data_IF_151811333111
#
_entry.id   IF_151811333111
#
_cell.length_a   1.000
_cell.length_b   1.000
_cell.length_c   1.000
_cell.angle_alpha   90.00
_cell.angle_beta   90.00
_cell.angle_gamma   90.00
#
_symmetry.space_group_name_H-M   'P 1'
#
loop_
_entity.id
_entity.type
_entity.pdbx_description
1 polymer ?
#
# COMPACT_ATOMS: atom_id res chain seq x y z
N UNK A 1 11.10 -3.74 -16.11
CA UNK A 1 9.93 -2.98 -15.32
C UNK A 1 9.11 -4.58 -14.09
N UNK A 2 8.40 -5.46 -14.58
CA UNK A 2 8.17 -6.50 -13.67
C UNK A 2 8.73 -6.62 -12.81
N UNK A 3 10.57 -6.89 -12.58
CA UNK A 3 10.91 -7.31 -11.73
C UNK A 3 11.19 -6.59 -10.64
N UNK A 4 11.48 -4.58 -11.34
CA UNK A 4 11.63 -3.93 -10.04
C UNK A 4 10.51 -3.73 -9.96
N UNK A 5 9.05 -3.88 -10.25
CA UNK A 5 8.11 -4.46 -9.38
C UNK A 5 8.06 -5.31 -8.12
N UNK A 6 8.60 -6.42 -8.77
CA UNK A 6 8.31 -7.52 -7.94
C UNK A 6 9.91 -7.54 -6.60
N UNK A 7 10.73 -6.57 -6.58
CA UNK A 7 11.79 -6.15 -5.83
C UNK A 7 10.91 -5.90 -5.03
N UNK A 8 10.51 -4.57 -5.46
CA UNK A 8 10.20 -3.63 -4.22
C UNK A 8 8.69 -4.02 -3.56
N UNK A 9 8.19 -4.93 -3.97
CA UNK A 9 6.60 -5.86 -3.31
C UNK A 9 7.40 -6.98 -2.40
N UNK A 10 8.59 -7.41 -2.61
CA UNK A 10 9.37 -8.24 -1.62
C UNK A 10 10.27 -7.82 -0.37
N UNK A 11 10.70 -6.30 -0.67
CA UNK A 11 11.25 -5.67 0.17
C UNK A 11 11.03 -5.59 1.82
N UNK A 12 9.33 -5.87 1.78
CA UNK A 12 8.85 -5.24 3.01
C UNK A 12 7.31 -5.99 3.27
N UNK A 13 7.01 -6.37 4.06
CA UNK A 13 6.31 -7.21 4.24
C UNK A 13 4.64 -6.62 3.89
N UNK A 14 4.56 -5.44 4.37
CA UNK A 14 4.05 -3.93 3.34
C UNK A 14 4.22 -3.24 3.18
N UNK A 15 3.74 -3.04 1.34
CA UNK A 15 4.35 -2.10 0.40
C UNK A 15 3.08 -1.34 -0.07
N UNK A 16 3.26 -0.06 0.34
CA UNK A 16 2.51 0.82 -0.81
C UNK A 16 2.73 1.38 -2.00
N UNK A 17 2.13 1.75 -2.98
CA UNK A 17 2.82 2.56 -4.16
C UNK A 17 1.60 3.65 -3.81
N UNK A 18 2.11 4.48 -4.28
CA UNK A 18 0.78 5.78 -3.76
C UNK A 18 2.29 6.98 -4.70
N UNK A 19 1.50 7.92 -4.57
CA UNK A 19 1.81 9.62 -5.49
C UNK A 19 2.34 10.49 -4.24
N UNK A 20 3.41 10.44 -4.44
CA UNK A 20 3.87 10.88 -3.58
C UNK A 20 4.81 10.05 -2.04
N UNK A 21 5.09 10.82 -0.59
CA UNK A 21 5.44 9.83 -0.15
C UNK A 21 5.05 9.92 0.96
N UNK A 22 5.09 9.08 2.42
CA UNK A 22 4.24 8.73 3.43
C UNK A 22 4.49 10.22 4.42
N UNK A 23 5.34 11.05 4.02
CA UNK A 23 5.49 12.38 4.86
C UNK A 23 5.18 13.71 4.07
N UNK A 24 4.77 13.43 2.80
CA UNK A 24 4.72 14.83 1.64
C UNK A 24 3.27 13.92 0.80
N UNK A 25 1.90 12.86 1.02
CA UNK A 25 1.32 12.81 -0.41
C UNK A 25 0.99 13.80 -1.04
N UNK A 26 0.74 13.54 -2.31
CA UNK A 26 0.43 14.44 -3.25
C UNK A 26 -1.12 13.80 -4.10
N UNK A 27 -1.44 13.22 -3.18
CA UNK A 27 -2.74 12.74 -3.87
C UNK A 27 -3.74 12.46 -2.35
N UNK A 28 -4.69 13.25 -2.26
CA UNK A 28 -5.60 12.89 -1.20
C UNK A 28 -6.34 11.41 -1.15
N UNK A 29 -5.99 10.54 -2.19
CA UNK A 29 -6.41 8.88 -2.00
C UNK A 29 -5.20 8.29 -1.07
N UNK A 30 -3.95 8.65 -1.52
CA UNK A 30 -2.51 8.29 -0.86
C UNK A 30 -2.46 8.86 0.56
N UNK A 31 -2.99 10.07 1.14
CA UNK A 31 -2.96 10.72 1.46
C UNK A 31 -3.99 9.43 2.91
N UNK A 32 -4.89 8.92 2.44
CA UNK A 32 -6.22 8.72 3.19
C UNK A 32 -5.52 6.99 3.35
N UNK A 33 -4.80 6.56 2.53
CA UNK A 33 -4.34 5.35 2.87
C UNK A 33 -3.21 5.32 4.02
N UNK A 34 -2.21 6.01 3.54
CA UNK A 34 -0.85 5.76 4.79
C UNK A 34 -1.39 6.60 6.33
N UNK A 35 -2.85 7.57 6.49
CA UNK A 35 -3.29 7.92 8.00
C UNK A 35 -3.90 6.28 8.32
N UNK A 36 -4.63 5.62 7.61
CA UNK A 36 -4.80 4.52 7.88
C UNK A 36 -3.98 3.82 8.73
N UNK A 37 -3.07 3.06 7.48
CA UNK A 37 -1.61 2.36 8.36
C UNK A 37 -1.12 3.06 9.26
N UNK A 38 -0.75 4.23 9.48
CA UNK A 38 -0.30 5.27 10.40
C UNK A 38 -1.50 4.51 11.75
N UNK A 39 -2.67 4.71 11.88
CA UNK A 39 -3.53 4.22 12.69
C UNK A 39 -3.57 3.08 13.20
N UNK A 40 -3.31 2.32 12.37
CA UNK A 40 -3.14 0.99 12.69
C UNK A 40 -1.88 0.28 13.67
N UNK A 41 -0.94 1.48 13.18
CA UNK A 41 0.57 0.89 13.77
C UNK A 41 1.36 0.26 12.92
N UNK A 42 1.27 -0.07 11.90
CA UNK A 42 1.65 -1.02 11.16
C UNK A 42 3.15 -0.34 10.22
N UNK A 43 4.48 -1.33 10.13
CA UNK A 43 5.27 -0.85 9.31
C UNK A 43 5.25 -1.12 7.83
N UNK A 44 5.69 -0.03 6.76
CA UNK A 44 5.91 0.11 6.05
C UNK A 44 6.24 0.57 4.84
N UNK A 45 6.84 -0.48 3.63
CA UNK A 45 7.74 0.32 2.80
C UNK A 45 6.94 1.10 1.51
N UNK A 46 6.85 2.41 1.06
CA UNK A 46 6.61 2.85 -0.09
C UNK A 46 7.59 3.10 -1.05
N UNK A 47 6.56 3.15 -2.26
CA UNK A 47 7.19 3.87 -3.78
C UNK A 47 6.27 4.70 -4.02
N UNK A 48 6.87 5.80 -4.33
CA UNK A 48 6.55 7.32 -4.88
C UNK A 48 6.45 7.09 -6.58
N UNK A 49 5.02 6.73 -6.79
CA UNK A 49 4.72 6.08 -8.37
C UNK A 49 5.07 7.38 -9.44
N UNK A 50 5.25 8.90 -8.43
CA UNK A 50 5.74 10.12 -9.32
C UNK A 50 6.62 10.42 -9.88
N UNK A 51 7.18 9.70 -9.37
CA UNK A 51 8.85 9.44 -9.53
C UNK A 51 9.88 9.07 -11.20
N UNK A 52 8.93 8.03 -11.15
CA UNK A 52 8.99 7.23 -12.72
C UNK A 52 7.47 6.68 -13.30
N UNK A 53 7.49 7.24 -14.16
CA UNK A 53 5.89 6.74 -15.28
C UNK A 53 5.74 5.57 -15.68
N UNK A 54 7.05 4.84 -15.43
CA UNK A 54 7.88 3.26 -15.99
C UNK A 54 6.94 2.56 -14.99
N UNK A 55 6.96 2.97 -13.31
CA UNK A 55 6.79 2.26 -12.51
C UNK A 55 5.25 2.70 -12.16
N UNK A 56 4.82 4.04 -12.33
CA UNK A 56 3.03 4.24 -12.14
C UNK A 56 2.27 3.43 -13.20
N UNK A 57 2.51 3.05 -14.73
CA UNK A 57 2.00 2.07 -15.65
C UNK A 57 2.47 0.67 -15.03
N UNK A 58 3.43 0.71 -15.03
CA UNK A 58 4.11 -0.96 -14.62
C UNK A 58 3.31 -1.35 -13.52
N UNK A 59 3.02 -0.73 -12.56
CA UNK A 59 2.06 -1.45 -11.00
C UNK A 59 1.17 -1.33 -11.75
N UNK A 60 0.55 -0.78 -12.05
CA UNK A 60 -1.35 -1.02 -12.70
C UNK A 60 -0.79 -2.08 -14.05
N UNK A 61 -0.23 -2.51 -14.53
CA UNK A 61 -0.87 -3.74 -14.81
C UNK A 61 -0.61 -4.92 -14.08
N UNK A 62 0.82 -4.90 -13.42
CA UNK A 62 0.72 -5.53 -12.09
C UNK A 62 -0.11 -6.48 -11.90
N UNK A 63 -0.66 -5.06 -11.10
CA UNK A 63 -1.72 -5.69 -10.41
C UNK A 63 -3.06 -5.92 -11.10
N UNK A 64 -3.37 -5.27 -12.25
CA UNK A 64 -4.56 -5.33 -13.15
C UNK A 64 -6.03 -4.49 -12.54
N UNK A 65 -5.34 -3.60 -11.92
CA UNK A 65 -5.77 -2.12 -11.37
C UNK A 65 -4.93 -1.21 -11.80
N UNK A 66 -6.29 -0.01 -12.25
CA UNK A 66 -6.15 0.86 -12.71
C UNK A 66 -6.06 2.34 -11.49
N UNK A 67 -5.93 2.09 -10.43
CA UNK A 67 -5.57 3.29 -9.92
C UNK A 67 -4.78 3.23 -8.59
N UNK A 68 -4.29 4.53 -8.38
CA UNK A 68 -3.32 4.00 -7.39
C UNK A 68 -3.98 5.04 -5.99
N UNK A 69 -3.76 5.00 -4.89
CA UNK A 69 -2.45 3.99 -4.15
C UNK A 69 -2.35 2.65 -4.49
N UNK A 70 -2.08 1.78 -4.56
CA UNK A 70 -2.02 0.18 -4.05
C UNK A 70 -1.78 -0.07 -3.07
N UNK A 71 -2.06 -1.22 -2.25
CA UNK A 71 -1.41 -1.78 -0.66
C UNK A 71 -1.23 -3.10 -0.96
N UNK A 72 -0.12 -3.59 -0.84
CA UNK A 72 0.28 -5.16 -0.97
C UNK A 72 0.39 -5.69 0.66
N UNK A 73 0.22 -6.43 1.06
CA UNK A 73 0.62 -7.59 1.99
C UNK A 73 1.24 -8.87 1.96
N UNK A 74 2.24 -8.89 2.19
CA UNK A 74 3.16 -10.40 2.24
C UNK A 74 2.67 -10.87 0.51
N UNK A 75 3.08 -9.62 -0.41
CA UNK A 75 3.18 -9.96 -2.00
C UNK A 75 2.18 -10.20 -2.15
N UNK A 76 1.18 -9.74 -1.44
CA UNK A 76 -0.12 -10.30 -2.44
C UNK A 76 -0.94 -8.43 -1.91
N UNK A 77 -1.66 -8.48 -3.09
CA UNK A 77 -2.62 -6.82 -3.84
C UNK A 77 -3.69 -7.23 -2.72
N UNK A 78 -4.00 -6.34 -2.29
CA UNK A 78 -4.70 -5.95 -1.72
C UNK A 78 -6.31 -5.07 -1.63
N UNK A 79 -5.73 -4.15 -2.48
CA UNK A 79 -6.44 -3.29 -3.05
C UNK A 79 -6.01 -1.96 -2.73
N UNK A 80 -6.76 -0.96 -3.28
CA UNK A 80 -6.45 0.60 -3.28
C UNK A 80 -7.49 1.29 -1.91
N UNK A 81 -7.68 2.66 -2.16
CA UNK A 81 -8.28 3.84 -0.82
C UNK A 81 -9.48 3.21 -0.45
N UNK A 82 -9.79 3.02 -1.19
CA UNK A 82 -11.92 2.31 -1.01
C UNK A 82 -11.46 1.28 -0.35
N UNK A 83 -11.10 0.13 -0.70
CA UNK A 83 -11.27 -1.29 -0.27
C UNK A 83 -10.54 -0.82 1.26
N UNK A 84 -9.41 -0.43 1.12
CA UNK A 84 -8.51 -0.32 2.32
C UNK A 84 -9.43 0.76 3.43
N UNK A 85 -9.92 1.17 3.25
CA UNK A 85 -11.18 2.37 4.21
C UNK A 85 -12.25 1.13 4.65
N UNK A 86 -12.74 0.45 3.95
CA UNK A 86 -13.81 -0.55 4.46
C UNK A 86 -13.33 -1.65 5.13
N UNK A 87 -12.20 -2.14 4.67
CA UNK A 87 -11.30 -3.12 5.58
C UNK A 87 -10.65 -2.47 6.58
N UNK A 88 -10.59 -0.94 6.94
CA UNK A 88 -10.23 -0.45 8.07
C UNK A 88 -11.69 -0.77 9.11
N UNK A 89 -12.31 0.20 8.66
CA UNK A 89 -13.58 0.50 9.05
C UNK A 89 -14.17 -0.61 9.54
N UNK A 90 -14.21 -1.90 9.11
CA UNK A 90 -14.51 -3.34 9.52
C UNK A 90 -14.10 -4.15 10.63
N UNK A 91 -12.52 -3.76 10.66
CA UNK A 91 -11.83 -4.54 11.59
C UNK A 91 -10.89 -5.51 10.64
N UNK A 92 -11.13 -5.65 9.72
CA UNK A 92 -10.84 -6.83 8.50
C UNK A 92 -9.41 -6.41 7.82
N UNK A 93 -9.01 -4.92 8.23
CA UNK A 93 -7.30 -5.01 8.26
C UNK A 93 -6.29 -5.48 9.05
N UNK A 94 -7.22 -5.07 10.38
CA UNK A 94 -5.97 -5.81 11.61
C UNK A 94 -6.23 -6.72 11.41
N UNK A 95 -7.20 -7.49 11.58
CA UNK A 95 -7.13 -9.24 11.44
C UNK A 95 -6.69 -9.86 9.87
N UNK A 96 -6.35 -9.14 8.57
CA UNK A 96 -5.61 -9.02 7.81
C UNK A 96 -3.99 -9.27 8.41
N UNK A 97 -3.71 -8.32 8.82
CA UNK A 97 -2.11 -8.23 9.35
C UNK A 97 -2.02 -9.08 10.56
N UNK A 98 -3.03 -9.02 11.47
CA UNK A 98 -2.45 -10.22 12.37
C UNK A 98 -2.47 -11.69 11.94
N UNK A 99 -3.02 -12.51 11.15
CA UNK A 99 -3.09 -13.34 10.75
C UNK A 99 -1.98 -13.47 9.95
N UNK A 100 -1.52 -12.70 9.10
CA UNK A 100 -0.26 -13.08 8.66
C UNK A 100 1.21 -12.60 9.57
N UNK A 101 0.72 -12.30 10.67
CA UNK A 101 1.67 -12.61 11.41
C UNK A 101 2.61 -10.83 11.51
N UNK A 102 2.12 -9.72 11.51
CA UNK A 102 2.49 -8.48 11.40
C UNK A 102 2.22 -7.82 12.16
N UNK A 103 3.25 -7.21 12.76
CA UNK A 103 3.28 -6.70 14.43
C UNK A 103 2.53 -5.28 14.50
N UNK A 104 1.66 -4.95 14.93
CA UNK A 104 0.49 -3.68 14.64
C UNK A 104 0.85 -2.89 16.59
N UNK A 105 0.60 -1.64 16.67
CA UNK A 105 0.68 -0.96 17.24
C UNK A 105 0.21 0.05 17.18
N UNK A 106 -1.62 -0.06 17.12
CA UNK A 106 -2.78 0.88 17.17
C UNK A 106 -2.44 2.11 18.29
N UNK A 107 -2.46 3.44 17.58
CA UNK A 107 -2.64 4.22 18.25
C UNK A 107 -3.89 4.92 19.34
#
# INVERSE_FOLDING_TARGET
VSQNIENEINSNDVMLFMKGTPVFPMCGFSARVVEILNKVGVKFGSVNVLESDEMREGIKKYSNWPTIPQLYVKKEFIGGCDIITEMFESGELLELLNTNGIDVNPS
#
